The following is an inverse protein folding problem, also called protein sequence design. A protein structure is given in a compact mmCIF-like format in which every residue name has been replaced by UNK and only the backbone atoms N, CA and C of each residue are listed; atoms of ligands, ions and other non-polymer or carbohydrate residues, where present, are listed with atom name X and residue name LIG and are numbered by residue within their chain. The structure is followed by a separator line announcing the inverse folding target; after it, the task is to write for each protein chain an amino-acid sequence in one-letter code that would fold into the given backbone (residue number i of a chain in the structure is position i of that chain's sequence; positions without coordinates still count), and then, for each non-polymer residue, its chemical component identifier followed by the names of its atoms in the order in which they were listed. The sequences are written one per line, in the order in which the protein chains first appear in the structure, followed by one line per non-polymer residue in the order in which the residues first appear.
data_IF_171453675295
#
_entry.id   IF_171453675295
#
_cell.length_a   1.000
_cell.length_b   1.000
_cell.length_c   1.000
_cell.angle_alpha   90.00
_cell.angle_beta   90.00
_cell.angle_gamma   90.00
#
_symmetry.space_group_name_H-M   'P 1'
#
loop_
_entity.id
_entity.type
_entity.pdbx_description
1 polymer ?
#
# COMPACT_ATOMS: atom_id res chain seq x y z
N UNK A 1 -32.39 -49.23 29.80
CA UNK A 1 -31.82 -48.56 29.45
C UNK A 1 -31.58 -48.49 28.00
N UNK A 2 -32.17 -47.52 26.89
CA UNK A 2 -31.96 -47.43 25.20
C UNK A 2 -30.78 -47.84 24.79
N UNK A 3 -30.59 -48.32 23.65
CA UNK A 3 -30.88 -47.54 21.98
C UNK A 3 -28.80 -48.03 21.61
N UNK A 4 -28.12 -48.53 22.25
CA UNK A 4 -26.99 -48.86 21.04
C UNK A 4 -27.29 -49.84 19.72
N UNK A 5 -27.94 -49.00 18.43
CA UNK A 5 -28.05 -49.14 17.36
C UNK A 5 -28.86 -48.06 16.53
N UNK A 6 -28.07 -46.94 15.54
CA UNK A 6 -28.40 -46.19 14.47
C UNK A 6 -28.08 -46.15 13.86
N UNK A 7 -26.44 -46.06 13.58
CA UNK A 7 -25.65 -45.69 12.98
C UNK A 7 -24.82 -46.72 11.98
N UNK A 8 -24.75 -47.80 12.31
CA UNK A 8 -24.74 -49.02 11.75
C UNK A 8 -25.49 -49.62 10.67
N UNK A 9 -26.61 -49.17 10.16
CA UNK A 9 -27.48 -50.24 9.31
C UNK A 9 -27.74 -48.63 7.95
N UNK A 10 -27.70 -47.36 8.01
CA UNK A 10 -27.21 -46.78 7.22
C UNK A 10 -26.73 -46.92 5.89
N UNK A 11 -25.60 -46.91 6.23
CA UNK A 11 -24.48 -47.68 5.25
C UNK A 11 -24.73 -48.94 4.12
N UNK A 12 -25.25 -49.78 5.08
CA UNK A 12 -25.06 -50.78 4.74
C UNK A 12 -26.45 -51.47 3.02
N UNK A 13 -27.48 -50.20 3.07
CA UNK A 13 -28.79 -50.56 2.10
C UNK A 13 -28.57 -49.05 1.67
N UNK A 14 -27.12 -48.57 0.96
CA UNK A 14 -27.14 -47.58 -0.29
C UNK A 14 -26.68 -48.25 -1.23
N UNK A 15 -27.47 -48.22 -2.30
CA UNK A 15 -27.12 -48.72 -3.69
C UNK A 15 -25.46 -48.34 -4.42
N UNK A 16 -24.98 -49.51 -4.93
CA UNK A 16 -23.80 -48.96 -5.42
C UNK A 16 -23.12 -47.99 -6.27
N UNK A 17 -24.64 -47.68 -6.80
CA UNK A 17 -24.58 -46.72 -7.45
C UNK A 17 -24.44 -44.78 -6.85
N UNK A 18 -24.78 -45.12 -5.49
CA UNK A 18 -25.22 -44.30 -4.35
C UNK A 18 -23.78 -44.17 -3.77
N UNK A 19 -23.25 -45.24 -3.19
CA UNK A 19 -21.80 -45.16 -3.41
C UNK A 19 -20.90 -44.46 -3.99
N UNK A 20 -20.80 -44.83 -5.27
CA UNK A 20 -20.19 -44.38 -6.44
C UNK A 20 -20.38 -42.43 -6.79
N UNK A 21 -21.33 -42.39 -6.10
CA UNK A 21 -21.48 -40.80 -6.70
C UNK A 21 -21.54 -40.18 -5.31
N UNK A 22 -21.31 -40.43 -4.47
CA UNK A 22 -21.32 -39.99 -3.10
C UNK A 22 -19.61 -39.84 -3.16
N UNK A 23 -18.48 -41.04 -3.88
CA UNK A 23 -17.62 -40.84 -3.57
C UNK A 23 -16.69 -39.67 -4.95
N UNK A 24 -17.45 -39.91 -5.80
CA UNK A 24 -17.50 -38.96 -6.89
C UNK A 24 -17.55 -37.11 -6.36
N UNK A 25 -18.32 -37.07 -5.99
CA UNK A 25 -18.98 -35.78 -5.05
C UNK A 25 -18.06 -35.40 -4.20
N UNK A 26 -17.44 -36.44 -3.25
CA UNK A 26 -16.51 -36.55 -2.74
C UNK A 26 -14.69 -36.21 -3.18
N UNK A 27 -14.82 -36.70 -4.44
CA UNK A 27 -13.56 -36.34 -5.27
C UNK A 27 -13.51 -34.92 -5.49
N UNK A 28 -14.96 -34.72 -6.07
CA UNK A 28 -14.92 -33.05 -6.75
C UNK A 28 -14.35 -32.22 -5.44
N UNK A 29 -14.90 -32.12 -4.46
CA UNK A 29 -14.77 -31.22 -3.30
C UNK A 29 -13.33 -30.77 -3.00
N UNK A 30 -12.45 -31.68 -3.37
CA UNK A 30 -11.12 -31.93 -2.80
C UNK A 30 -10.05 -30.51 -3.95
N UNK A 31 -10.25 -29.76 -4.78
CA UNK A 31 -9.85 -29.21 -5.45
C UNK A 31 -9.69 -27.98 -5.40
N UNK A 32 -10.68 -27.03 -4.53
CA UNK A 32 -9.98 -25.90 -4.12
C UNK A 32 -8.96 -25.74 -4.02
N UNK A 33 -7.97 -25.00 -4.75
CA UNK A 33 -6.52 -23.94 -4.19
C UNK A 33 -6.56 -23.17 -3.68
N UNK A 34 -6.21 -23.20 -2.67
CA UNK A 34 -6.34 -21.55 -2.19
C UNK A 34 -5.37 -20.59 -3.01
N UNK A 35 -6.07 -19.60 -3.49
CA UNK A 35 -5.13 -18.87 -4.17
C UNK A 35 -5.69 -17.17 -3.54
N UNK A 36 -4.60 -16.34 -3.26
CA UNK A 36 -4.58 -15.04 -3.11
C UNK A 36 -4.63 -13.93 -4.44
N UNK A 37 -5.58 -13.28 -4.82
CA UNK A 37 -5.96 -12.61 -6.32
C UNK A 37 -5.43 -10.98 -5.65
N UNK A 38 -4.29 -10.56 -6.07
CA UNK A 38 -4.19 -9.26 -5.85
C UNK A 38 -4.25 -8.19 -7.02
N UNK A 39 -4.88 -7.27 -6.54
CA UNK A 39 -5.29 -6.11 -7.99
C UNK A 39 -4.16 -5.18 -7.77
N UNK A 40 -3.16 -5.24 -9.16
CA UNK A 40 -2.15 -4.09 -9.18
C UNK A 40 -2.94 -2.53 -9.89
N UNK A 41 -1.73 -1.71 -10.30
CA UNK A 41 -2.19 -0.26 -10.78
C UNK A 41 -1.01 -0.10 -11.66
N UNK A 42 -1.69 -0.30 -13.15
CA UNK A 42 0.18 -0.36 -13.99
C UNK A 42 -0.15 1.63 -14.33
N UNK A 43 0.94 1.71 -13.83
CA UNK A 43 1.32 3.49 -13.87
C UNK A 43 3.20 3.40 -14.81
N UNK A 44 2.93 3.93 -15.66
CA UNK A 44 4.32 4.63 -16.52
C UNK A 44 5.07 3.03 -17.18
N UNK A 45 4.05 2.16 -17.61
CA UNK A 45 5.18 0.54 -17.60
C UNK A 45 5.35 -0.02 -16.36
N UNK A 46 4.98 0.35 -15.14
CA UNK A 46 5.50 -0.38 -14.02
C UNK A 46 3.94 -0.96 -13.40
N UNK A 47 4.45 -1.97 -12.10
CA UNK A 47 2.97 -2.91 -11.87
C UNK A 47 3.13 -2.23 -10.16
N UNK A 48 2.20 -1.17 -9.91
CA UNK A 48 1.90 -1.17 -8.48
C UNK A 48 1.26 -1.82 -7.80
N UNK A 49 2.10 -2.52 -6.83
CA UNK A 49 1.22 -3.55 -5.81
C UNK A 49 0.15 -3.17 -4.82
N UNK A 50 -0.54 -3.21 -3.76
CA UNK A 50 -0.78 -2.44 -2.29
C UNK A 50 -0.44 -3.52 -1.38
N UNK A 51 0.44 -3.36 -0.56
CA UNK A 51 1.05 -4.21 0.71
C UNK A 51 0.51 -3.34 2.48
N UNK A 52 0.96 -4.43 3.19
CA UNK A 52 0.81 -3.63 4.50
C UNK A 52 1.91 -4.18 4.81
N UNK A 53 3.05 -3.11 5.47
CA UNK A 53 4.52 -3.34 6.14
C UNK A 53 4.40 -3.34 7.61
N UNK A 54 4.10 -3.72 8.62
CA UNK A 54 4.12 -3.95 10.12
C UNK A 54 2.86 -3.41 10.43
N UNK A 55 2.12 -3.25 9.23
CA UNK A 55 0.94 -2.78 9.84
C UNK A 55 0.22 -1.23 8.81
N UNK A 56 1.30 -0.78 8.50
CA UNK A 56 1.30 0.22 7.07
C UNK A 56 0.85 -0.02 5.83
N UNK A 57 -0.08 0.47 5.64
CA UNK A 57 -0.55 0.70 3.91
C UNK A 57 0.35 1.08 3.33
N UNK A 58 0.93 0.75 2.45
CA UNK A 58 2.07 1.05 1.50
C UNK A 58 1.76 0.20 -0.25
N UNK A 59 2.25 0.99 -1.25
CA UNK A 59 2.39 0.66 -2.30
C UNK A 59 3.80 0.58 -3.04
N UNK A 60 4.17 -0.56 -3.32
CA UNK A 60 5.49 -1.03 -4.08
C UNK A 60 5.31 -1.22 -5.48
N UNK A 61 6.38 -1.37 -6.36
CA UNK A 61 6.37 -1.44 -7.61
C UNK A 61 6.58 -3.05 -7.05
N UNK A 62 6.49 -3.96 -8.27
CA UNK A 62 6.75 -5.27 -8.44
C UNK A 62 8.27 -5.10 -9.07
N UNK A 63 8.79 -5.73 -8.78
CA UNK A 63 10.33 -5.22 -9.23
C UNK A 63 11.09 -6.21 -9.27
N UNK A 64 10.97 -7.23 -10.52
CA UNK A 64 12.03 -8.78 -10.24
C UNK A 64 13.44 -8.36 -10.27
N UNK A 65 13.88 -7.05 -10.90
CA UNK A 65 15.02 -6.65 -10.95
C UNK A 65 16.34 -6.21 -9.48
N UNK A 66 14.88 -5.65 -8.64
CA UNK A 66 15.02 -5.69 -7.01
C UNK A 66 15.93 -6.98 -6.71
N UNK A 67 17.32 -6.66 -5.64
CA UNK A 67 17.52 -7.77 -5.15
C UNK A 67 16.78 -7.82 -3.46
N UNK A 68 16.68 -6.37 -2.81
CA UNK A 68 15.84 -6.51 -1.86
C UNK A 68 14.37 -5.53 -2.07
N UNK A 69 14.04 -5.61 -0.64
CA UNK A 69 12.89 -4.56 -0.96
C UNK A 69 13.24 -3.17 0.00
N UNK A 70 12.95 -2.11 -1.11
CA UNK A 70 13.35 -1.04 -0.90
C UNK A 70 12.46 -0.32 -0.63
N UNK A 71 12.89 0.83 0.57
CA UNK A 71 12.14 1.67 1.52
C UNK A 71 12.94 2.64 1.39
N UNK A 72 12.15 4.09 1.01
CA UNK A 72 12.85 5.56 1.17
C UNK A 72 12.78 5.74 2.43
N UNK A 73 13.68 6.70 3.08
CA UNK A 73 14.21 7.46 3.93
C UNK A 73 12.31 8.09 4.39
N UNK A 74 12.02 8.38 3.45
CA UNK A 74 10.33 9.22 4.22
C UNK A 74 9.66 8.33 4.76
N UNK A 75 9.38 7.08 3.98
CA UNK A 75 8.77 5.88 4.54
C UNK A 75 9.27 5.35 5.61
N UNK A 76 10.77 5.37 5.75
CA UNK A 76 11.25 4.73 7.14
C UNK A 76 11.21 5.11 8.22
N UNK A 77 11.72 6.70 7.97
CA UNK A 77 11.67 7.47 9.35
C UNK A 77 9.68 7.85 9.97
N UNK A 78 8.96 7.95 8.96
CA UNK A 78 7.52 7.80 9.39
C UNK A 78 7.35 6.11 10.21
N UNK A 79 7.84 5.39 9.36
CA UNK A 79 7.65 4.14 10.34
C UNK A 79 8.57 3.92 12.00
N UNK A 80 9.62 4.47 11.60
CA UNK A 80 9.87 4.56 13.35
C UNK A 80 9.37 5.47 13.93
N UNK A 81 9.02 6.63 13.68
CA UNK A 81 8.09 7.70 14.37
C UNK A 81 6.82 7.09 15.06
N UNK A 82 6.39 6.47 13.98
CA UNK A 82 4.88 6.03 14.55
C UNK A 82 5.15 4.38 15.25
N UNK A 83 6.04 4.05 15.12
CA UNK A 83 6.23 2.26 16.04
C UNK A 83 6.21 1.40 14.82
N UNK A 84 6.03 1.88 13.64
CA UNK A 84 5.56 0.39 13.04
C UNK A 84 7.28 -0.46 12.20
N UNK A 85 8.62 0.89 12.74
CA UNK A 85 9.72 -0.18 13.09
C UNK A 85 10.32 0.72 14.37
N UNK A 86 11.14 -0.15 14.87
CA UNK A 86 11.79 0.06 16.03
C UNK A 86 13.51 0.03 15.43
N UNK A 87 14.18 0.76 16.66
CA UNK A 87 15.60 0.82 16.34
C UNK A 87 16.31 -0.44 16.23
N UNK A 88 15.89 -1.68 16.94
CA UNK A 88 16.42 -3.27 16.91
C UNK A 88 16.16 -3.60 15.89
N UNK A 89 15.12 -3.09 14.87
CA UNK A 89 14.54 -3.85 13.37
C UNK A 89 16.25 -3.15 12.13
N UNK A 90 16.61 -2.39 12.78
CA UNK A 90 18.30 -1.58 11.98
C UNK A 90 19.09 -2.38 12.59
N UNK A 91 19.70 -3.46 10.81
CA UNK A 91 20.66 -4.52 11.00
C UNK A 91 22.01 -4.06 10.40
N UNK A 92 22.01 -3.00 9.55
CA UNK A 92 23.53 -2.63 9.85
C UNK A 92 23.64 -1.56 8.24
N UNK A 93 24.16 -0.97 7.87
CA UNK A 93 24.54 -0.69 6.26
C UNK A 93 24.51 -1.40 5.27
N UNK A 94 24.31 -1.10 4.34
CA UNK A 94 24.67 -1.54 2.35
C UNK A 94 24.45 -0.62 1.61
N UNK A 95 25.24 -1.29 0.32
CA UNK A 95 25.51 -0.34 -0.79
C UNK A 95 24.70 -1.15 -1.96
N UNK A 96 23.65 -0.23 -2.19
CA UNK A 96 23.06 -1.42 -3.58
C UNK A 96 23.32 -0.56 -4.88
N UNK A 97 23.55 -1.34 -6.00
CA UNK A 97 23.63 -0.77 -7.29
C UNK A 97 22.31 -0.38 -8.04
N UNK A 98 21.74 0.61 -8.52
CA UNK A 98 20.46 1.13 -8.77
C UNK A 98 20.92 0.34 -10.48
N UNK A 99 19.43 0.77 -11.21
CA UNK A 99 19.48 0.41 -12.78
C UNK A 99 20.48 0.82 -13.76
N UNK A 100 20.76 1.87 -13.65
CA UNK A 100 21.68 2.77 -14.15
C UNK A 100 23.53 2.57 -13.91
N UNK A 101 24.02 1.46 -13.22
CA UNK A 101 25.05 1.09 -12.52
C UNK A 101 25.59 1.91 -10.93
N UNK A 102 25.07 2.72 -10.64
CA UNK A 102 25.41 3.89 -9.59
C UNK A 102 25.10 2.80 -8.39
N UNK A 103 26.34 3.41 -7.46
CA UNK A 103 26.85 2.70 -6.20
C UNK A 103 25.64 3.65 -4.74
N UNK A 104 24.66 3.25 -4.12
CA UNK A 104 24.22 4.27 -3.24
C UNK A 104 24.42 3.56 -1.47
N UNK A 105 24.51 4.21 -0.62
CA UNK A 105 24.20 4.09 0.25
C UNK A 105 23.15 3.68 0.73
N UNK A 106 22.83 2.57 1.79
CA UNK A 106 21.61 2.60 2.11
C UNK A 106 21.85 2.07 3.79
N UNK A 107 20.54 1.73 4.21
CA UNK A 107 20.49 1.00 5.87
C UNK A 107 19.59 -0.23 5.25
N UNK A 108 20.01 -1.32 6.03
CA UNK A 108 19.66 -2.60 5.90
C UNK A 108 18.76 -2.61 7.15
N UNK A 109 17.22 -3.05 6.70
CA UNK A 109 16.26 -3.43 8.24
C UNK A 109 15.80 -4.49 7.94
N UNK A 110 15.20 -5.13 8.59
CA UNK A 110 14.44 -6.12 9.09
C UNK A 110 12.73 -5.52 9.01
N UNK A 111 11.58 -5.99 8.01
CA UNK A 111 10.36 -5.68 7.96
C UNK A 111 9.57 -6.83 8.71
N UNK A 112 9.93 -6.57 9.86
CA UNK A 112 8.66 -8.00 10.55
C UNK A 112 7.36 -8.89 9.73
N UNK A 113 6.50 -7.89 9.06
CA UNK A 113 5.95 -8.09 8.29
C UNK A 113 5.57 -7.67 7.22
N UNK A 114 5.49 -7.93 5.72
CA UNK A 114 4.85 -7.95 4.87
C UNK A 114 3.34 -8.40 4.12
N UNK A 115 2.75 -7.66 4.12
CA UNK A 115 1.22 -8.43 3.83
C UNK A 115 0.91 -7.82 2.40
N UNK A 116 0.74 -9.29 1.51
CA UNK A 116 -0.32 -8.84 0.06
C UNK A 116 -1.28 -9.64 0.09
N UNK A 117 -2.46 -9.00 -0.18
CA UNK A 117 -3.26 -9.46 -0.41
C UNK A 117 -3.59 -10.52 1.32
N UNK A 118 -3.94 -11.54 1.19
CA UNK A 118 -4.14 -12.27 2.29
C UNK A 118 -2.53 -13.39 3.05
N UNK A 119 -1.47 -12.69 1.82
CA UNK A 119 -0.41 -13.83 2.37
C UNK A 119 0.13 -12.77 3.23
N UNK A 120 0.96 -13.33 4.39
CA UNK A 120 2.06 -12.64 5.23
C UNK A 120 3.38 -13.50 5.20
N UNK A 121 3.79 -12.72 4.80
CA UNK A 121 5.42 -12.54 4.94
C UNK A 121 6.02 -11.94 5.99
N UNK A 122 7.24 -13.16 6.51
CA UNK A 122 7.48 -12.66 7.88
C UNK A 122 9.18 -12.15 7.84
N UNK A 123 9.68 -11.68 8.26
CA UNK A 123 10.83 -11.17 8.65
C UNK A 123 11.95 -10.98 7.24
N UNK A 124 10.94 -10.00 6.82
CA UNK A 124 12.08 -9.73 5.33
C UNK A 124 12.75 -8.44 4.90
N UNK A 125 13.85 -8.76 4.36
CA UNK A 125 14.64 -8.02 4.28
C UNK A 125 14.70 -7.07 3.73
N UNK A 126 14.86 -5.89 3.70
CA UNK A 126 14.84 -5.00 3.29
C UNK A 126 15.90 -3.85 3.22
N UNK A 127 15.86 -2.67 2.39
CA UNK A 127 17.43 -1.87 2.64
C UNK A 127 16.23 0.06 2.29
N UNK A 128 17.05 0.41 3.56
CA UNK A 128 16.70 2.02 3.24
C UNK A 128 17.52 2.81 2.48
N UNK A 129 16.81 3.16 1.02
CA UNK A 129 17.21 3.98 0.29
C UNK A 129 17.39 5.71 0.74
N UNK A 130 18.89 6.10 1.07
CA UNK A 130 18.16 7.20 1.73
C UNK A 130 18.10 8.69 0.38
N UNK A 131 17.44 8.26 -0.08
CA UNK A 131 16.74 9.35 -1.21
C UNK A 131 15.02 9.63 -0.60
N UNK A 132 14.99 11.18 0.08
CA UNK A 132 13.35 10.79 0.25
C UNK A 132 11.75 10.96 -0.82
N UNK A 133 12.61 10.73 -1.83
CA UNK A 133 11.84 10.37 -3.16
C UNK A 133 11.70 9.07 -4.10
N UNK A 134 12.88 8.49 -3.30
CA UNK A 134 12.89 6.83 -3.80
C UNK A 134 11.78 6.01 -4.09
N UNK A 135 11.50 5.30 -4.89
CA UNK A 135 10.47 4.13 -5.13
C UNK A 135 10.47 3.22 -4.11
N UNK A 136 9.07 2.76 -3.70
CA UNK A 136 9.51 1.45 -2.90
C UNK A 136 9.06 0.30 -3.98
N UNK A 137 10.41 -0.60 -3.74
CA UNK A 137 10.46 -1.80 -4.61
C UNK A 137 10.16 -2.97 -3.70
N UNK A 138 9.49 -3.72 -4.53
CA UNK A 138 8.91 -5.32 -3.77
C UNK A 138 10.22 -6.23 -4.62
N UNK A 139 11.48 -6.10 -4.18
CA UNK A 139 12.38 -7.04 -4.71
C UNK A 139 12.39 -8.43 -4.19
N UNK A 140 13.46 -9.33 -4.90
CA UNK A 140 13.16 -10.67 -4.86
C UNK A 140 13.24 -11.06 -2.90
N UNK A 141 13.92 -10.66 -2.18
CA UNK A 141 13.91 -11.31 -0.59
C UNK A 141 12.30 -10.83 -0.48
N UNK A 142 11.41 -10.15 -1.05
CA UNK A 142 9.89 -10.92 -0.09
C UNK A 142 9.65 -11.76 -1.49
N UNK A 143 9.76 -11.35 -2.50
CA UNK A 143 9.50 -12.00 -4.24
C UNK A 143 9.19 -13.57 -3.95
N UNK A 144 10.50 -13.90 -3.59
CA UNK A 144 11.39 -15.54 -3.56
C UNK A 144 9.76 -15.79 -2.32
N UNK A 145 9.78 -15.42 -1.49
CA UNK A 145 9.02 -15.76 -0.51
C UNK A 145 7.11 -15.91 -0.77
N UNK A 146 6.71 -15.17 -2.30
CA UNK A 146 5.72 -15.53 -2.52
C UNK A 146 5.16 -17.18 -2.44
N UNK A 147 5.95 -17.95 -3.36
CA UNK A 147 6.10 -18.95 -3.96
C UNK A 147 5.33 -19.09 -5.05
N UNK A 148 4.55 -20.11 -5.82
CA UNK A 148 3.99 -19.78 -7.56
C UNK A 148 3.18 -18.71 -7.76
N UNK A 149 3.26 -17.98 -8.71
CA UNK A 149 3.00 -16.80 -9.11
C UNK A 149 2.37 -16.80 -10.18
N UNK A 150 1.39 -15.86 -10.40
CA UNK A 150 0.82 -16.46 -12.13
C UNK A 150 0.33 -14.93 -12.60
N UNK A 151 0.81 -13.74 -13.63
CA UNK A 151 0.27 -12.42 -13.82
C UNK A 151 -0.46 -12.82 -15.26
N UNK A 152 -1.67 -11.87 -14.87
CA UNK A 152 -3.12 -11.75 -15.85
C UNK A 152 -2.78 -10.02 -16.03
N UNK A 153 -2.06 -9.87 -17.28
CA UNK A 153 -1.44 -8.65 -17.72
C UNK A 153 -3.03 -7.79 -18.21
N UNK A 154 -4.13 -8.82 -18.37
CA UNK A 154 -5.38 -7.93 -19.09
C UNK A 154 -5.85 -7.08 -18.05
N UNK A 155 -6.33 -8.03 -16.93
CA UNK A 155 -6.95 -7.94 -15.53
C UNK A 155 -5.94 -6.72 -14.24
N UNK A 156 -4.48 -7.12 -14.67
CA UNK A 156 -3.76 -6.65 -13.89
C UNK A 156 -3.40 -6.84 -12.27
N UNK A 157 -3.76 -8.19 -12.64
CA UNK A 157 -4.02 -8.78 -11.22
C UNK A 157 -2.49 -10.20 -11.23
N UNK A 158 -2.08 -9.99 -10.20
CA UNK A 158 -1.22 -11.13 -9.21
C UNK A 158 -1.98 -12.26 -8.68
N UNK A 159 -2.06 -13.58 -9.41
CA UNK A 159 -2.17 -14.41 -8.56
C UNK A 159 -1.25 -15.45 -7.64
N UNK A 160 -1.42 -15.92 -6.82
CA UNK A 160 -0.49 -15.83 -5.67
C UNK A 160 -1.33 -18.14 -5.24
N UNK A 161 -0.79 -18.72 -5.84
CA UNK A 161 -0.73 -20.13 -5.88
C UNK A 161 -0.74 -21.08 -4.97
N UNK A 162 -1.41 -21.12 -3.77
CA UNK A 162 -1.71 -22.41 -2.68
C UNK A 162 -1.49 -21.29 -1.69
N UNK A 163 -1.50 -19.93 -1.77
CA UNK A 163 -1.82 -19.30 -0.53
C UNK A 163 -2.81 -18.94 0.21
N UNK A 164 -2.84 -18.78 1.00
CA UNK A 164 -4.72 -18.85 1.93
C UNK A 164 -5.82 -18.26 1.30
N UNK A 165 -6.74 -19.24 1.54
CA UNK A 165 -7.92 -19.08 0.08
C UNK A 165 -8.99 -17.72 0.57
N UNK A 166 -8.82 -16.72 -0.10
CA UNK A 166 -10.02 -16.44 -0.73
C UNK A 166 -9.42 -15.07 -1.74
N UNK A 167 -10.47 -14.70 -2.83
CA UNK A 167 -10.19 -13.75 -3.78
C UNK A 167 -10.44 -12.67 -3.03
N UNK A 168 -9.70 -11.83 -2.83
CA UNK A 168 -9.41 -10.02 -2.31
C UNK A 168 -10.14 -9.49 -3.28
N UNK A 169 -11.04 -9.04 -3.59
CA UNK A 169 -11.41 -7.65 -4.12
C UNK A 169 -11.88 -7.07 -2.94
N UNK A 170 -10.94 -5.94 -2.48
CA UNK A 170 -10.52 -5.05 -1.97
C UNK A 170 -11.36 -3.58 -2.64
N UNK A 171 -13.23 -4.15 -2.52
CA UNK A 171 -13.44 -2.01 -3.04
C UNK A 171 -14.28 -2.41 -1.09
N UNK A 172 -13.60 -1.82 -0.22
CA UNK A 172 -13.98 -1.50 1.00
C UNK A 172 -13.71 -1.18 2.34
N UNK A 173 -12.89 -0.31 3.34
CA UNK A 173 -13.11 0.57 3.93
C UNK A 173 -13.59 1.84 3.84
N UNK A 174 -15.49 1.76 3.05
CA UNK A 174 -15.89 3.20 3.42
C UNK A 174 -15.91 3.26 4.82
N UNK A 175 -15.11 2.96 5.20
CA UNK A 175 -16.14 3.73 6.97
C UNK A 175 -16.94 5.24 6.83
N UNK A 176 -18.43 5.03 6.99
CA UNK A 176 -19.21 5.64 7.54
C UNK A 176 -18.83 6.81 8.60
N UNK A 177 -17.39 7.39 8.49
CA UNK A 177 -17.89 8.46 9.82
C UNK A 177 -18.79 9.29 9.34
N UNK A 178 -19.89 8.93 10.13
CA UNK A 178 -20.83 10.09 10.16
C UNK A 178 -20.17 11.21 11.43
N UNK A 179 -19.40 11.76 10.90
CA UNK A 179 -18.84 13.32 11.21
C UNK A 179 -20.03 14.30 11.08
N UNK A 180 -21.43 14.43 12.07
CA UNK A 180 -21.93 15.70 12.04
C UNK A 180 -21.15 16.67 12.72
N UNK A 181 -20.41 17.81 12.03
CA UNK A 181 -20.34 18.56 12.30
C UNK A 181 -20.22 19.85 11.22
N UNK A 182 -20.91 20.33 11.09
CA UNK A 182 -21.55 21.70 10.62
C UNK A 182 -19.99 22.34 10.78
N UNK A 183 -19.50 22.18 9.58
CA UNK A 183 -18.52 23.72 8.99
C UNK A 183 -18.82 24.21 7.81
N UNK A 184 -19.42 26.01 8.11
CA UNK A 184 -20.30 26.42 7.13
C UNK A 184 -19.09 27.08 6.44
N UNK A 185 -18.82 26.46 5.14
CA UNK A 185 -18.22 26.92 4.15
C UNK A 185 -18.47 28.40 3.84
N UNK A 186 -17.48 28.96 4.12
CA UNK A 186 -16.94 30.83 3.61
C UNK A 186 -15.66 30.29 3.41
N UNK A 187 -15.21 30.14 1.66
CA UNK A 187 -14.67 30.19 0.90
C UNK A 187 -13.66 31.54 0.84
N UNK A 188 -12.63 31.68 1.63
CA UNK A 188 -11.90 33.19 1.76
C UNK A 188 -11.25 33.07 0.29
N UNK A 189 -11.64 34.06 -0.64
CA UNK A 189 -10.85 33.90 -1.46
C UNK A 189 -9.67 34.88 -1.46
N UNK A 190 -8.39 34.54 -2.18
CA UNK A 190 -7.26 35.32 -1.56
C UNK A 190 -6.99 36.42 -2.22
N UNK A 191 -7.02 37.34 -1.82
CA UNK A 191 -6.97 38.91 -2.07
C UNK A 191 -5.15 39.24 -2.63
N UNK A 192 -4.15 38.42 -2.21
CA UNK A 192 -3.04 39.47 -2.44
C UNK A 192 -2.46 38.80 -3.01
N UNK A 193 -1.35 38.95 -3.67
CA UNK A 193 -0.65 38.91 -4.46
C UNK A 193 0.18 37.06 -4.06
N UNK A 194 -0.22 36.82 -5.94
CA UNK A 194 -0.06 35.26 -5.74
C UNK A 194 0.72 34.69 -7.23
N UNK A 195 1.57 34.04 -7.69
CA UNK A 195 1.61 33.70 -9.45
C UNK A 195 0.88 32.94 -10.10
N UNK A 196 -0.21 32.43 -9.36
CA UNK A 196 -0.69 31.00 -10.20
C UNK A 196 -1.77 30.87 -8.87
N UNK A 197 -3.29 30.49 -9.38
CA UNK A 197 -3.92 29.07 -9.22
C UNK A 197 -4.00 27.98 -9.33
N UNK A 198 -4.05 26.99 -8.38
CA UNK A 198 -3.97 25.50 -9.18
C UNK A 198 -4.85 24.92 -8.15
N UNK A 199 -5.45 23.36 -8.41
CA UNK A 199 -5.51 22.39 -7.32
C UNK A 199 -4.81 21.33 -6.98
N UNK A 200 -5.66 20.27 -5.94
CA UNK A 200 -4.64 19.36 -5.78
C UNK A 200 -4.53 18.14 -7.15
N UNK A 201 -3.52 17.37 -6.91
CA UNK A 201 -3.93 16.19 -8.64
C UNK A 201 -3.81 14.86 -8.08
N UNK A 202 -5.95 14.79 -7.45
CA UNK A 202 -6.29 13.89 -6.86
C UNK A 202 -6.27 12.88 -6.24
N UNK A 203 -5.35 13.62 -4.87
CA UNK A 203 -4.32 13.16 -3.76
C UNK A 203 -5.00 11.68 -3.18
N UNK A 204 -4.58 10.49 -3.21
CA UNK A 204 -5.18 9.56 -2.67
C UNK A 204 -5.18 9.51 -0.98
N UNK A 205 -3.89 10.48 -0.55
CA UNK A 205 -3.80 10.68 0.70
C UNK A 205 -4.07 12.02 0.92
N UNK A 206 -4.88 12.57 2.14
CA UNK A 206 -5.12 13.56 3.07
C UNK A 206 -3.83 14.65 2.62
N UNK A 207 -4.05 15.89 2.20
CA UNK A 207 -2.81 16.98 1.93
C UNK A 207 -2.68 18.07 3.12
N UNK A 208 -1.55 18.06 3.57
CA UNK A 208 -1.37 18.89 4.65
C UNK A 208 -0.69 20.03 4.33
N UNK A 209 -1.19 21.37 4.27
CA UNK A 209 -0.55 22.25 4.81
C UNK A 209 0.41 22.62 5.77
N UNK A 210 1.84 23.59 6.06
CA UNK A 210 2.49 23.08 7.22
C UNK A 210 3.37 24.51 7.15
N UNK A 211 3.71 24.67 8.51
CA UNK A 211 4.36 25.74 8.93
C UNK A 211 5.76 26.71 8.11
N UNK A 212 6.37 25.29 7.76
CA UNK A 212 7.83 25.42 7.25
C UNK A 212 7.87 24.21 5.96
N UNK A 213 8.71 24.53 5.02
CA UNK A 213 8.93 23.43 3.90
C UNK A 213 9.44 21.83 4.16
N UNK A 214 9.00 21.79 5.08
CA UNK A 214 9.06 20.41 5.79
C UNK A 214 7.90 19.00 6.25
N UNK A 215 7.93 18.18 5.99
CA UNK A 215 7.30 17.05 5.93
C UNK A 215 7.38 16.95 7.87
N UNK A 216 8.26 17.61 8.61
CA UNK A 216 8.10 17.57 10.24
C UNK A 216 7.39 18.67 10.85
N UNK A 217 7.40 19.51 9.94
CA UNK A 217 7.04 20.79 10.82
C UNK A 217 5.67 21.02 11.29
N UNK A 218 4.69 21.93 12.01
CA UNK A 218 3.52 21.71 12.48
C UNK A 218 2.89 21.64 11.51
N UNK A 219 1.76 21.62 11.16
CA UNK A 219 0.63 21.28 10.51
C UNK A 219 -0.65 22.29 10.71
N UNK A 220 -0.48 23.20 9.67
CA UNK A 220 -1.32 24.43 9.95
C UNK A 220 -2.82 24.01 9.50
N UNK A 221 -2.59 23.36 8.06
CA UNK A 221 -4.13 23.14 7.90
C UNK A 221 -3.92 21.80 6.84
N UNK A 222 -4.79 21.11 6.63
CA UNK A 222 -5.80 19.96 6.47
C UNK A 222 -6.24 20.23 5.21
N UNK A 223 -6.16 20.10 3.85
CA UNK A 223 -6.59 20.73 2.61
C UNK A 223 -7.77 19.86 2.02
N UNK A 224 -8.92 20.01 2.04
CA UNK A 224 -10.07 18.95 1.49
C UNK A 224 -9.78 19.16 -0.61
N UNK A 225 -9.85 17.82 -1.15
CA UNK A 225 -9.36 17.44 -2.47
C UNK A 225 -10.00 17.96 -2.89
N UNK A 226 -11.33 18.83 -3.19
CA UNK A 226 -11.28 20.21 -3.99
C UNK A 226 -11.07 21.70 -4.00
N UNK A 227 -9.75 21.87 -3.25
CA UNK A 227 -8.71 22.99 -2.73
C UNK A 227 -8.95 23.70 -3.79
N UNK A 228 -9.37 24.85 -3.64
CA UNK A 228 -7.99 26.18 -4.54
C UNK A 228 -7.11 26.33 -3.76
N UNK A 229 -5.76 26.21 -4.39
CA UNK A 229 -4.81 26.42 -3.88
C UNK A 229 -4.13 28.10 -4.51
N UNK A 230 -3.74 29.11 -3.94
CA UNK A 230 -3.35 30.24 -4.78
C UNK A 230 -2.01 29.83 -4.15
N UNK A 231 -0.52 29.75 -4.76
CA UNK A 231 0.84 29.84 -5.10
C UNK A 231 1.68 31.01 -5.25
N UNK A 232 1.99 31.49 -3.86
CA UNK A 232 2.51 32.68 -3.61
C UNK A 232 4.12 32.71 -4.03
N UNK A 233 4.86 31.95 -3.72
CA UNK A 233 6.19 31.72 -4.11
C UNK A 233 6.40 30.32 -4.51
N UNK A 234 6.54 30.09 -5.86
CA UNK A 234 7.35 28.93 -6.44
C UNK A 234 8.87 28.62 -6.36
N UNK A 235 9.72 29.26 -5.66
CA UNK A 235 11.32 29.20 -5.65
C UNK A 235 11.73 27.46 -5.58
N UNK A 236 11.18 27.12 -4.22
CA UNK A 236 11.39 26.06 -3.66
C UNK A 236 11.37 25.01 -4.41
N UNK A 237 12.58 24.06 -4.72
CA UNK A 237 12.48 22.90 -5.73
C UNK A 237 11.44 21.79 -4.97
N UNK A 238 10.73 21.71 -3.96
CA UNK A 238 9.63 20.57 -3.43
C UNK A 238 8.51 21.29 -3.03
N UNK A 239 9.35 22.71 -2.19
CA UNK A 239 7.73 22.81 -1.50
C UNK A 239 7.63 24.27 -1.92
N UNK A 240 5.90 24.65 -2.00
CA UNK A 240 5.82 25.79 -2.50
C UNK A 240 5.19 26.19 -1.38
N UNK A 241 5.35 27.74 -1.37
CA UNK A 241 4.77 28.30 -0.05
C UNK A 241 3.02 28.69 -1.13
N UNK A 242 2.13 28.78 -0.28
CA UNK A 242 0.33 28.70 -0.81
C UNK A 242 -0.10 29.07 0.15
N UNK A 243 -1.15 30.01 0.00
CA UNK A 243 -2.52 30.44 0.82
C UNK A 243 -3.74 29.25 0.14
N UNK A 244 -4.37 28.76 1.09
CA UNK A 244 -5.63 28.12 1.04
C UNK A 244 -6.55 28.07 2.10
N UNK A 245 -7.80 29.01 1.82
CA UNK A 245 -8.87 29.02 2.60
C UNK A 245 -7.87 29.43 4.09
N UNK A 246 -7.30 30.67 4.12
CA UNK A 246 -7.46 31.61 5.11
C UNK A 246 -6.64 31.27 5.83
N UNK A 247 -5.34 30.24 5.44
CA UNK A 247 -4.30 29.98 5.67
C UNK A 247 -2.85 29.37 4.59
N UNK A 248 -1.67 30.55 5.14
CA UNK A 248 -0.68 30.39 4.25
C UNK A 248 0.51 29.43 5.02
N UNK A 249 0.81 28.43 3.99
CA UNK A 249 2.13 27.21 4.92
C UNK A 249 2.59 27.22 3.54
N UNK A 250 3.31 26.08 3.66
CA UNK A 250 4.33 25.27 2.61
C UNK A 250 3.39 24.26 2.41
N UNK A 251 3.45 23.20 0.89
CA UNK A 251 3.01 22.53 0.43
C UNK A 251 3.88 21.93 -0.80
N UNK A 252 4.52 20.22 -0.29
CA UNK A 252 5.18 19.41 -1.54
C UNK A 252 3.86 20.36 -3.18
N UNK A 253 5.53 20.41 -3.80
CA UNK A 253 4.57 20.70 -5.25
C UNK A 253 4.28 19.47 -5.68
N UNK A 254 4.59 18.51 -5.45
CA UNK A 254 4.35 17.01 -5.57
C UNK A 254 2.44 16.68 -5.55
N UNK A 255 1.81 17.39 -5.43
CA UNK A 255 0.04 17.73 -4.45
C UNK A 255 -0.19 18.28 -6.02
N UNK A 256 0.39 19.37 -6.25
CA UNK A 256 -0.09 20.67 -7.24
C UNK A 256 -0.46 19.81 -8.55
N UNK A 257 -1.67 20.50 -9.42
CA UNK A 257 -2.25 19.63 -10.64
C UNK A 257 -1.29 20.70 -11.52
N UNK A 258 -0.83 21.80 -11.23
CA UNK A 258 0.25 22.88 -12.15
C UNK A 258 1.00 23.51 -10.90
N UNK A 259 2.38 23.28 -11.71
CA UNK A 259 3.24 23.55 -11.04
C UNK A 259 4.46 25.17 -11.72
N UNK A 260 3.69 25.77 -12.29
CA UNK A 260 4.50 26.72 -13.42
C UNK A 260 3.62 28.20 -13.71
#
# INVERSE_FOLDING_TARGET
MPSKLHFSRIIVNMNMKAIFTIGLILAMLTGLNAQTVVKMEKLNGVYVMPCKVNGLSLKFIFDTGASDVSISLTEALFMLKNGYLSEDDLIGTEYYRIANGDIEEGTKIVLKTIEIGKLKLYNVKASIVHNLSAPLLLGQSALSKLGKIEFDYAKSTLTILGGPSDYVYDNSERTTYSNTNNYSSKESVYTGNYKYKTTLDNPVIEVKLRSQPSVYSRVVYTLPKNATVYVIDNSGEVYFKVYVNGYTGYLSKGFLKRKW
#
